data_IF_225133609596
#
_entry.id   IF_225133609596
#
_cell.length_a   1.000
_cell.length_b   1.000
_cell.length_c   1.000
_cell.angle_alpha   90.00
_cell.angle_beta   90.00
_cell.angle_gamma   90.00
#
_symmetry.space_group_name_H-M   'P 1'
#
loop_
_entity.id
_entity.type
_entity.pdbx_description
1 polymer ?
#
# COMPACT_ATOMS: atom_id res chain seq x y z
N UNK A 1 2.91 10.98 8.59
CA UNK A 1 2.45 9.57 9.78
C UNK A 1 0.86 10.40 9.62
N UNK A 2 0.84 11.52 10.79
CA UNK A 2 -0.41 11.91 11.01
C UNK A 2 -1.37 12.58 9.98
N UNK A 3 -0.93 12.74 8.68
CA UNK A 3 -1.37 13.53 7.74
C UNK A 3 -2.39 12.55 6.97
N UNK A 4 -1.73 11.20 6.72
CA UNK A 4 -2.24 10.16 5.89
C UNK A 4 -3.47 10.14 6.76
N UNK A 5 -3.16 9.73 8.09
CA UNK A 5 -4.29 9.19 8.73
C UNK A 5 -5.92 10.39 9.16
N UNK A 6 -4.81 11.66 8.95
CA UNK A 6 -6.39 12.87 8.80
C UNK A 6 -6.70 12.82 7.73
N UNK A 7 -6.29 12.38 6.55
CA UNK A 7 -7.26 12.10 5.45
C UNK A 7 -8.15 11.48 5.12
N UNK A 8 -7.58 10.21 6.10
CA UNK A 8 -8.81 9.15 6.07
C UNK A 8 -9.80 9.64 7.13
N UNK A 9 -9.90 10.51 7.68
CA UNK A 9 -11.12 10.53 8.67
C UNK A 9 -11.61 12.11 8.23
N UNK A 10 -11.27 12.72 7.57
CA UNK A 10 -11.62 14.45 7.65
C UNK A 10 -12.69 13.89 6.44
N UNK A 11 -12.31 13.27 5.13
CA UNK A 11 -12.99 13.09 4.00
C UNK A 11 -12.95 14.17 2.87
N UNK A 12 -12.00 15.03 2.89
CA UNK A 12 -12.25 16.27 2.41
C UNK A 12 -10.60 16.45 1.87
N UNK A 13 -10.10 15.90 0.50
CA UNK A 13 -8.91 16.56 0.06
C UNK A 13 -8.75 15.42 -1.54
N UNK A 14 -9.17 16.20 -2.63
CA UNK A 14 -8.87 15.80 -3.59
C UNK A 14 -7.67 15.08 -3.93
N UNK A 15 -6.90 14.00 -3.73
CA UNK A 15 -5.73 13.31 -4.40
C UNK A 15 -5.63 13.56 -5.74
N UNK A 16 -4.72 13.31 -6.45
CA UNK A 16 -4.58 13.34 -7.82
C UNK A 16 -4.38 12.46 -8.42
N UNK A 17 -5.68 12.04 -9.13
CA UNK A 17 -5.37 10.35 -9.73
C UNK A 17 -4.64 9.74 -10.43
N UNK A 18 -3.46 9.22 -9.92
CA UNK A 18 -2.50 8.81 -10.75
C UNK A 18 -2.83 8.18 -11.77
N UNK A 19 -2.73 8.70 -13.19
CA UNK A 19 -3.61 8.02 -14.21
C UNK A 19 -2.25 6.42 -14.58
N UNK A 20 -1.32 6.56 -14.17
CA UNK A 20 -0.56 5.77 -15.00
C UNK A 20 0.40 4.83 -14.06
N UNK A 21 0.04 4.15 -12.94
CA UNK A 21 0.26 3.36 -11.63
C UNK A 21 0.15 1.92 -11.81
N UNK A 22 -0.57 1.20 -12.73
CA UNK A 22 -1.06 0.13 -13.15
C UNK A 22 -0.21 -0.37 -13.92
N UNK A 23 0.85 -1.73 -13.09
CA UNK A 23 1.64 -2.01 -13.70
C UNK A 23 1.11 -3.52 -14.55
N UNK A 24 1.43 -3.61 -15.47
CA UNK A 24 1.35 -5.46 -16.41
C UNK A 24 0.02 -5.11 -16.53
N UNK A 25 -0.60 -4.90 -18.10
CA UNK A 25 -2.30 -5.34 -18.45
C UNK A 25 -3.01 -6.47 -17.55
N UNK A 26 -1.61 -7.88 -17.73
CA UNK A 26 -1.99 -9.11 -17.33
C UNK A 26 -3.07 -9.10 -15.77
N UNK A 27 -2.12 -8.27 -14.63
CA UNK A 27 -2.37 -8.04 -13.33
C UNK A 27 -3.95 -7.02 -13.15
N UNK A 28 -3.89 -6.37 -14.22
CA UNK A 28 -5.57 -5.63 -14.05
C UNK A 28 -6.32 -6.46 -14.18
N UNK A 29 -6.54 -7.18 -15.47
CA UNK A 29 -7.25 -8.22 -16.26
C UNK A 29 -7.71 -9.44 -15.15
N UNK A 30 -6.47 -10.57 -14.32
CA UNK A 30 -7.05 -10.90 -13.37
C UNK A 30 -7.41 -10.42 -12.36
N UNK A 31 -7.37 -9.04 -11.71
CA UNK A 31 -8.23 -8.31 -10.62
C UNK A 31 -9.43 -7.79 -10.83
N UNK A 32 -9.61 -7.50 -12.08
CA UNK A 32 -11.28 -7.13 -12.83
C UNK A 32 -11.80 -8.90 -12.90
N UNK A 33 -11.23 -9.67 -13.42
CA UNK A 33 -11.64 -11.06 -13.83
C UNK A 33 -12.16 -11.39 -12.37
N UNK A 34 -11.08 -11.26 -11.06
CA UNK A 34 -11.42 -11.62 -9.76
C UNK A 34 -12.67 -11.13 -9.11
N UNK A 35 -12.55 -9.66 -9.61
CA UNK A 35 -13.25 -9.43 -8.96
C UNK A 35 -14.93 -8.99 -9.57
N UNK A 36 -14.84 -9.34 -10.70
CA UNK A 36 -16.15 -10.06 -12.17
C UNK A 36 -16.74 -11.08 -11.20
N UNK A 37 -15.82 -12.26 -10.95
CA UNK A 37 -16.32 -13.70 -10.64
C UNK A 37 -16.71 -13.60 -9.27
N UNK A 38 -16.29 -12.71 -8.28
CA UNK A 38 -16.66 -12.97 -7.40
C UNK A 38 -18.27 -11.66 -6.84
N UNK A 39 -18.39 -10.84 -7.79
CA UNK A 39 -19.79 -10.16 -8.11
C UNK A 39 -20.62 -11.21 -8.86
N UNK A 40 -19.98 -12.04 -9.49
CA UNK A 40 -21.08 -13.52 -10.19
C UNK A 40 -21.44 -14.49 -9.06
N UNK A 41 -20.01 -14.87 -8.65
CA UNK A 41 -20.73 -15.83 -7.71
C UNK A 41 -21.43 -15.56 -6.45
N UNK A 42 -21.35 -14.61 -5.77
CA UNK A 42 -22.11 -13.72 -4.63
C UNK A 42 -23.30 -13.50 -5.51
N UNK A 43 -23.95 -14.31 -5.73
CA UNK A 43 -25.82 -14.37 -5.82
C UNK A 43 -26.56 -13.92 -4.96
N UNK A 44 -26.77 -12.54 -5.09
CA UNK A 44 -27.50 -12.05 -3.63
C UNK A 44 -27.35 -11.31 -2.51
N UNK A 45 -25.77 -11.49 -2.18
CA UNK A 45 -25.30 -11.11 -0.77
C UNK A 45 -24.24 -10.44 -1.36
N UNK A 46 -24.43 -9.16 -2.37
CA UNK A 46 -23.82 -7.93 -2.04
C UNK A 46 -24.16 -7.18 -0.69
N UNK A 47 -24.53 -8.40 0.26
CA UNK A 47 -24.37 -7.13 1.76
C UNK A 47 -23.52 -6.31 1.50
N UNK A 48 -23.67 -4.62 1.49
CA UNK A 48 -22.27 -3.38 1.36
C UNK A 48 -21.62 -3.94 2.72
N UNK A 49 -20.50 -4.75 2.76
CA UNK A 49 -19.95 -4.57 3.76
C UNK A 49 -20.32 -3.41 4.80
N UNK A 50 -21.08 -3.55 5.87
CA UNK A 50 -21.29 -2.12 6.64
C UNK A 50 -19.99 -1.36 6.89
N UNK A 51 -20.36 -0.17 6.93
CA UNK A 51 -19.34 1.10 6.79
C UNK A 51 -18.80 0.62 8.55
N UNK A 52 -18.88 0.01 9.04
CA UNK A 52 -18.71 -0.47 10.22
C UNK A 52 -17.45 -1.86 10.13
N UNK A 53 -17.83 -2.57 9.16
CA UNK A 53 -16.79 -3.58 8.89
C UNK A 53 -15.93 -3.55 8.44
N UNK A 54 -16.19 -2.68 7.32
CA UNK A 54 -15.15 -1.94 6.09
C UNK A 54 -13.99 -1.17 6.76
N UNK A 55 -14.41 -0.30 7.74
CA UNK A 55 -13.67 0.11 8.53
C UNK A 55 -12.67 -0.90 9.50
N UNK A 56 -13.19 -1.85 10.26
CA UNK A 56 -12.79 -2.53 10.83
C UNK A 56 -11.83 -3.19 10.12
N UNK A 57 -11.89 -3.96 9.17
CA UNK A 57 -11.16 -4.85 7.99
C UNK A 57 -10.19 -3.75 7.30
N UNK A 58 -9.83 -2.67 7.21
CA UNK A 58 -8.98 -1.80 7.10
C UNK A 58 -8.02 -1.63 8.16
N UNK A 59 -8.63 -1.06 9.21
CA UNK A 59 -7.67 -0.54 10.52
C UNK A 59 -6.94 -1.85 11.09
N UNK A 60 -7.55 -3.10 11.04
CA UNK A 60 -6.87 -4.24 11.49
C UNK A 60 -5.55 -4.47 10.28
N UNK A 61 -6.16 -4.19 9.05
CA UNK A 61 -4.80 -4.34 7.97
C UNK A 61 -3.53 -3.26 8.25
N UNK A 62 -3.72 -2.08 8.29
CA UNK A 62 -2.95 -0.78 9.00
C UNK A 62 -2.38 -1.51 9.71
N UNK A 63 -2.86 -1.59 10.89
CA UNK A 63 -2.01 -2.09 11.85
C UNK A 63 -1.31 -2.92 11.97
N UNK A 64 -1.71 -4.18 11.32
CA UNK A 64 -0.84 -5.12 11.49
C UNK A 64 0.31 -4.83 9.77
N UNK A 65 -0.05 -4.05 8.81
CA UNK A 65 1.39 -3.30 7.96
C UNK A 65 2.38 -2.38 8.65
N UNK A 66 1.57 -1.85 9.57
CA UNK A 66 2.92 -0.83 10.73
C UNK A 66 3.71 -1.58 11.39
N UNK A 67 3.21 -2.56 11.85
CA UNK A 67 3.75 -3.32 13.07
C UNK A 67 4.85 -4.48 11.99
N UNK A 68 4.84 -4.48 11.07
CA UNK A 68 5.30 -5.56 10.50
C UNK A 68 5.85 -4.96 8.94
N UNK A 69 6.27 -3.90 8.51
CA UNK A 69 6.71 -3.01 8.02
C UNK A 69 8.11 -3.74 7.07
N UNK A 70 8.81 -3.67 7.78
CA UNK A 70 10.30 -4.37 7.40
C UNK A 70 10.25 -5.79 7.32
N UNK A 71 9.00 -6.38 7.65
CA UNK A 71 9.47 -7.86 7.67
C UNK A 71 8.92 -8.39 6.53
N UNK A 72 9.19 -9.42 6.35
CA UNK A 72 8.28 -10.42 4.90
C UNK A 72 7.15 -10.44 5.13
N UNK A 73 5.94 -9.73 4.64
CA UNK A 73 4.72 -9.12 4.65
C UNK A 73 4.40 -10.29 3.24
N UNK A 74 3.39 -10.99 4.12
CA UNK A 74 2.50 -12.02 3.31
C UNK A 74 1.30 -11.22 3.08
N UNK A 75 0.46 -11.44 1.63
CA UNK A 75 -1.18 -10.77 1.06
C UNK A 75 -1.81 -11.89 2.70
N UNK A 76 -1.50 -13.12 2.42
CA UNK A 76 -2.11 -14.24 3.05
C UNK A 76 -2.50 -13.94 4.49
N UNK A 77 -1.51 -13.46 5.14
CA UNK A 77 -1.66 -13.36 6.44
C UNK A 77 -2.12 -11.85 7.37
N UNK A 78 -2.26 -10.92 5.61
CA UNK A 78 -2.87 -9.82 6.13
C UNK A 78 -4.55 -10.26 5.80
N UNK A 79 -5.04 -10.85 4.48
CA UNK A 79 -6.12 -11.94 4.99
C UNK A 79 -6.74 -12.80 6.26
N UNK A 80 -5.83 -13.72 6.88
CA UNK A 80 -6.27 -13.98 8.00
C UNK A 80 -6.29 -13.07 9.56
N UNK A 81 -5.33 -12.09 9.45
CA UNK A 81 -5.52 -10.93 10.51
C UNK A 81 -6.91 -10.04 10.10
N UNK A 82 -7.20 -9.64 9.41
CA UNK A 82 -7.99 -9.28 8.98
C UNK A 82 -9.87 -9.85 8.89
N UNK A 83 -9.75 -11.07 8.70
CA UNK A 83 -11.21 -12.39 8.75
C UNK A 83 -11.53 -11.84 7.38
N UNK A 84 -10.87 -11.69 6.58
CA UNK A 84 -11.67 -11.88 4.88
C UNK A 84 -10.53 -12.38 4.00
N UNK A 85 -11.35 -12.61 2.67
CA UNK A 85 -10.58 -12.77 1.66
C UNK A 85 -9.77 -11.89 0.83
N UNK A 86 -9.07 -12.50 0.23
CA UNK A 86 -7.88 -11.73 -0.65
C UNK A 86 -9.25 -10.44 -1.87
N UNK A 87 -10.18 -11.50 -2.63
CA UNK A 87 -11.16 -10.56 -3.23
C UNK A 87 -11.46 -9.20 -2.07
N UNK A 88 -12.17 -9.49 -1.25
CA UNK A 88 -12.97 -8.56 -0.41
C UNK A 88 -11.65 -6.98 0.35
N UNK A 89 -10.69 -7.93 0.78
CA UNK A 89 -9.25 -6.95 1.23
C UNK A 89 -9.07 -6.16 -0.19
N UNK A 90 -9.25 -6.60 -0.57
CA UNK A 90 -8.99 -5.88 -2.32
C UNK A 90 -9.66 -4.44 -2.55
N UNK A 91 -11.08 -5.26 -2.23
CA UNK A 91 -12.04 -4.25 -2.56
C UNK A 91 -12.50 -3.20 -1.35
N UNK A 92 -11.50 -3.36 -0.36
CA UNK A 92 -11.52 -2.30 1.03
C UNK A 92 -10.48 -1.57 0.32
N UNK A 93 -9.19 -2.18 0.04
CA UNK A 93 -8.69 -1.23 0.66
C UNK A 93 -8.42 -0.25 -1.52
N UNK A 94 -9.21 -0.74 -2.38
CA UNK A 94 -9.32 0.24 -3.49
C UNK A 94 -10.27 0.99 -3.40
N UNK A 95 -11.71 0.09 -2.66
CA UNK A 95 -12.47 1.57 -2.37
C UNK A 95 -11.90 2.93 -1.03
N UNK A 96 -11.60 2.26 -0.39
CA UNK A 96 -11.06 3.35 0.98
C UNK A 96 -10.04 3.94 0.60
N UNK A 97 -8.66 3.58 0.00
CA UNK A 97 -7.62 3.64 -0.03
C UNK A 97 -6.95 4.35 -1.53
N UNK A 98 -7.65 3.70 -2.65
CA UNK A 98 -7.65 3.80 -4.04
C UNK A 98 -6.40 2.96 -4.60
N UNK A 99 -5.62 2.70 -3.92
CA UNK A 99 -4.85 1.70 -4.25
C UNK A 99 -5.08 0.30 -3.57
N UNK A 100 -4.30 -0.78 -4.55
CA UNK A 100 -4.16 -2.04 -3.39
C UNK A 100 -3.45 -2.42 -2.59
N UNK A 101 -3.60 -3.34 -1.30
CA UNK A 101 -2.70 -3.37 -0.43
C UNK A 101 -1.14 -3.82 -0.58
N UNK A 102 -0.92 -4.54 -1.67
CA UNK A 102 0.73 -4.24 -1.98
C UNK A 102 1.32 -2.96 -2.39
N UNK A 103 0.52 -2.28 -3.04
CA UNK A 103 0.87 -1.01 -3.82
C UNK A 103 1.23 -0.16 -2.12
N UNK A 104 -0.06 -0.11 -1.77
CA UNK A 104 -0.11 0.42 -0.21
C UNK A 104 1.40 0.02 0.83
N UNK A 105 1.70 -1.08 1.27
CA UNK A 105 2.65 -1.91 1.54
C UNK A 105 3.76 -0.71 1.11
N UNK A 106 3.95 -0.92 -0.33
CA UNK A 106 5.01 -0.44 -1.02
C UNK A 106 5.60 1.17 -0.84
N UNK A 107 3.97 1.79 -0.64
CA UNK A 107 4.02 3.33 -0.40
C UNK A 107 4.77 3.72 0.92
N UNK A 108 4.18 2.58 1.99
CA UNK A 108 4.78 3.06 3.01
C UNK A 108 6.57 2.45 3.72
N UNK A 109 6.59 1.50 2.83
CA UNK A 109 8.06 1.27 2.64
C UNK A 109 9.07 2.32 2.24
N UNK A 110 8.56 2.83 1.34
CA UNK A 110 9.38 4.10 0.41
C UNK A 110 8.83 5.40 1.54
N UNK A 111 8.13 5.52 2.01
CA UNK A 111 8.10 6.73 2.91
C UNK A 111 8.82 6.37 4.32
N UNK A 112 9.71 5.31 4.83
CA UNK A 112 10.07 4.75 5.75
C UNK A 112 11.54 5.10 5.53
N UNK A 113 12.03 4.41 4.14
CA UNK A 113 13.37 4.74 3.45
C UNK A 113 13.79 6.32 3.62
N UNK A 114 12.72 6.96 2.74
CA UNK A 114 12.60 8.19 2.79
C UNK A 114 12.56 9.20 4.44
N UNK A 115 12.48 8.75 5.18
CA UNK A 115 12.53 9.34 6.50
C UNK A 115 13.76 8.88 7.40
N UNK A 116 14.27 7.98 7.37
CA UNK A 116 15.65 7.26 7.28
C UNK A 116 16.70 8.29 6.47
N UNK A 117 16.70 8.37 5.27
CA UNK A 117 17.54 9.10 4.53
C UNK A 117 17.73 10.47 5.01
N UNK A 118 16.24 11.25 5.61
CA UNK A 118 16.18 12.42 5.77
C UNK A 118 16.62 12.74 7.43
N UNK A 119 16.71 11.65 7.91
CA UNK A 119 17.07 11.43 9.48
C UNK A 119 18.66 11.01 9.72
N UNK A 120 19.07 10.53 8.71
CA UNK A 120 19.85 9.17 8.48
C UNK A 120 21.26 9.33 8.99
N UNK A 121 22.12 8.84 9.46
CA UNK A 121 23.17 8.56 9.17
C UNK A 121 23.97 8.74 7.46
N UNK A 122 25.07 9.82 7.48
CA UNK A 122 25.37 10.24 6.05
C UNK A 122 26.07 8.45 5.35
N UNK A 123 26.71 7.73 6.45
CA UNK A 123 27.17 6.89 5.93
C UNK A 123 26.73 5.67 5.33
N UNK A 124 25.61 5.18 6.26
CA UNK A 124 24.65 4.00 5.43
C UNK A 124 24.19 4.28 4.15
N UNK A 125 24.68 2.99 2.95
CA UNK A 125 24.31 3.23 1.79
C UNK A 125 22.44 2.69 1.71
N UNK A 126 22.30 3.49 0.50
CA UNK A 126 21.36 3.43 0.39
C UNK A 126 20.43 2.57 -0.27
N UNK A 127 21.17 1.50 -0.55
CA UNK A 127 20.72 -0.23 -0.81
C UNK A 127 20.20 -0.80 0.49
N UNK A 128 21.07 -0.65 1.69
CA UNK A 128 21.20 -0.90 2.94
C UNK A 128 19.68 -0.42 3.63
N UNK A 129 19.55 1.02 3.52
CA UNK A 129 18.19 1.65 3.87
C UNK A 129 16.85 1.15 3.22
N UNK A 130 17.07 0.72 2.04
CA UNK A 130 16.14 -0.10 1.23
C UNK A 130 15.56 -1.24 2.17
N UNK A 131 16.64 -1.83 1.94
CA UNK A 131 16.31 -3.72 2.41
C UNK A 131 16.20 -3.66 4.27
N UNK A 132 16.62 -2.49 4.64
CA UNK A 132 16.32 -2.49 6.60
C UNK A 132 14.76 -2.51 6.49
N UNK A 133 14.08 -1.30 5.63
CA UNK A 133 12.66 -1.43 5.34
C UNK A 133 11.74 -2.08 4.65
N UNK A 134 12.43 -3.37 4.13
CA UNK A 134 11.80 -4.54 3.65
C UNK A 134 11.57 -4.28 2.17
N UNK A 135 12.52 -3.36 1.74
CA UNK A 135 12.57 -2.93 -0.03
C UNK A 135 13.17 -4.42 -0.73
N UNK A 136 12.90 -5.65 -1.05
CA UNK A 136 13.77 -6.58 -2.03
C UNK A 136 14.78 -6.26 -2.74
N UNK A 137 13.28 -5.75 -4.22
CA UNK A 137 13.55 -5.54 -5.36
C UNK A 137 14.29 -4.11 -5.54
N UNK A 138 15.95 -3.90 -5.34
CA UNK A 138 16.32 -2.69 -5.60
C UNK A 138 16.38 -2.39 -7.12
N UNK A 139 16.15 -3.28 -8.21
CA UNK A 139 16.15 -2.53 -10.08
C UNK A 139 14.90 -2.09 -10.13
N UNK A 140 14.14 -1.85 -9.10
CA UNK A 140 12.89 -1.02 -9.20
C UNK A 140 12.55 0.38 -7.82
N UNK A 141 13.37 0.23 -7.00
CA UNK A 141 13.45 1.39 -6.10
C UNK A 141 14.03 2.55 -6.63
N UNK A 142 14.60 2.82 -7.26
CA UNK A 142 14.78 4.16 -7.54
C UNK A 142 13.35 4.93 -8.71
N UNK A 143 13.34 3.94 -9.02
CA UNK A 143 12.24 4.93 -10.19
C UNK A 143 10.85 4.61 -8.99
N UNK A 144 10.41 4.11 -8.47
CA UNK A 144 9.36 3.88 -7.58
C UNK A 144 9.79 5.01 -7.16
N UNK A 145 10.55 5.00 -6.10
CA UNK A 145 11.26 6.11 -5.28
C UNK A 145 10.68 7.69 -5.56
N UNK A 146 11.49 7.82 -7.18
CA UNK A 146 11.23 9.21 -7.80
C UNK A 146 9.74 9.35 -8.25
N UNK A 147 8.89 8.02 -8.37
CA UNK A 147 7.27 8.16 -8.76
C UNK A 147 6.85 8.97 -7.52
N UNK A 148 6.70 8.08 -6.40
CA UNK A 148 6.55 8.67 -5.17
C UNK A 148 6.51 10.33 -4.68
N UNK A 149 7.97 10.83 -4.68
CA UNK A 149 8.48 11.54 -4.25
C UNK A 149 8.92 12.97 -5.19
N UNK A 150 8.50 12.74 -6.53
CA UNK A 150 9.36 13.50 -7.56
C UNK A 150 11.07 13.59 -8.02
N UNK A 151 11.97 13.08 -6.76
CA UNK A 151 13.22 12.92 -6.74
C UNK A 151 13.85 11.63 -6.37
N UNK A 152 15.39 11.49 -6.69
CA UNK A 152 15.93 10.75 -6.50
C UNK A 152 16.34 10.21 -4.96
N UNK A 153 16.25 9.04 -4.57
CA UNK A 153 16.74 8.96 -3.29
C UNK A 153 18.18 9.40 -2.71
N UNK A 154 19.02 9.60 -3.96
CA UNK A 154 20.45 10.20 -3.87
C UNK A 154 20.40 12.08 -3.31
N UNK A 155 19.16 12.63 -3.84
CA UNK A 155 18.82 13.49 -3.30
C UNK A 155 18.26 14.17 -2.49
N UNK A 156 17.36 13.56 -2.01
CA UNK A 156 16.78 13.67 -0.05
C UNK A 156 17.78 13.54 0.39
N UNK A 157 19.11 12.79 0.54
CA UNK A 157 19.85 12.72 1.35
C UNK A 157 20.60 14.30 2.05
N UNK A 158 20.64 14.54 2.54
CA UNK A 158 21.04 15.98 3.61
C UNK A 158 22.43 15.79 3.07
N UNK A 159 23.52 16.66 2.71
CA UNK A 159 24.98 16.52 2.38
C UNK A 159 25.87 16.80 3.97
#
# INVERSE_FOLDING_TARGET
LHQLRRIIIDGTSEVPAPADQFGDKSTLEMIFIDLARSMLADGGNAEILRKGHTREVLARSLDYIDANLCAELRITDLCQVAGVSLSTLERVFLGELRMTPLSYIRARRLDAVRRALIKGEPDTPIAQLAHDHGISHMGRFSADYRRQFGVLPSEDRPA
#
